data_IF_777985267851
#
_entry.id   IF_777985267851
#
_cell.length_a   1.000
_cell.length_b   1.000
_cell.length_c   1.000
_cell.angle_alpha   90.00
_cell.angle_beta   90.00
_cell.angle_gamma   90.00
#
_symmetry.space_group_name_H-M   'P 1'
#
loop_
_entity.id
_entity.type
_entity.pdbx_description
1 polymer ?
#
# COMPACT_ATOMS: atom_id res chain seq x y z
N UNK A 1 15.22 -4.97 14.18
CA UNK A 1 14.78 -3.21 13.79
C UNK A 1 13.34 -2.86 12.69
N UNK A 2 12.51 -2.72 13.93
CA UNK A 2 10.98 -2.61 13.04
C UNK A 2 10.96 -1.61 11.56
N UNK A 3 10.82 -2.10 10.43
CA UNK A 3 11.06 -1.13 9.67
C UNK A 3 10.06 0.06 9.91
N UNK A 4 10.30 1.56 10.03
CA UNK A 4 9.32 2.31 10.06
C UNK A 4 8.73 3.29 8.79
N UNK A 5 8.03 3.65 8.73
CA UNK A 5 7.61 4.16 7.34
C UNK A 5 8.89 5.72 7.19
N UNK A 6 9.50 6.46 8.21
CA UNK A 6 10.52 7.67 8.24
C UNK A 6 11.73 7.15 7.57
N UNK A 7 11.52 5.49 8.04
CA UNK A 7 13.36 4.68 7.54
C UNK A 7 13.09 4.67 5.60
N UNK A 8 11.44 4.87 5.19
CA UNK A 8 11.34 4.86 4.13
C UNK A 8 11.83 6.11 3.08
N UNK A 9 10.88 6.87 3.73
CA UNK A 9 10.96 8.50 2.92
C UNK A 9 10.77 9.22 4.42
N UNK A 10 11.96 9.85 4.52
CA UNK A 10 12.24 10.38 5.38
C UNK A 10 11.84 12.03 4.96
N UNK A 11 11.78 12.22 4.05
CA UNK A 11 11.41 14.04 3.66
C UNK A 11 9.94 13.96 3.85
N UNK A 12 9.52 14.74 4.99
CA UNK A 12 8.15 15.04 5.35
C UNK A 12 7.30 15.37 3.47
N UNK A 13 8.01 16.55 3.49
CA UNK A 13 7.51 17.08 1.82
C UNK A 13 7.27 16.02 0.76
N UNK A 14 8.32 15.35 0.28
CA UNK A 14 8.02 14.07 -0.23
C UNK A 14 6.96 13.40 -0.04
N UNK A 15 6.29 13.01 1.47
CA UNK A 15 5.39 12.18 1.80
C UNK A 15 4.08 13.39 1.37
N UNK A 16 4.11 14.31 1.61
CA UNK A 16 2.90 15.54 1.55
C UNK A 16 2.83 15.44 0.12
N UNK A 17 3.66 15.31 -1.33
CA UNK A 17 3.72 15.48 -1.96
C UNK A 17 3.11 14.17 -3.09
N UNK A 18 2.61 13.17 -2.38
CA UNK A 18 2.64 11.94 -3.32
C UNK A 18 1.08 11.75 -3.13
N UNK A 19 0.04 11.31 -3.99
CA UNK A 19 -0.93 10.81 -4.51
C UNK A 19 -1.43 9.86 -3.36
N UNK A 20 -2.71 9.55 -3.02
CA UNK A 20 -2.82 8.83 -1.70
C UNK A 20 -2.49 7.05 -2.40
N UNK A 21 -2.54 6.83 -3.87
CA UNK A 21 -1.96 5.87 -4.01
C UNK A 21 -0.93 5.07 -4.67
N UNK A 22 -0.09 6.21 -4.56
CA UNK A 22 1.69 6.32 -4.47
C UNK A 22 2.25 5.94 -3.35
N UNK A 23 1.70 6.93 -2.31
CA UNK A 23 2.02 6.57 -0.94
C UNK A 23 1.32 5.41 -0.35
N UNK A 24 0.23 4.50 -0.60
CA UNK A 24 -0.05 3.73 -0.26
C UNK A 24 0.62 2.49 -0.78
N UNK A 25 1.92 2.84 -1.73
CA UNK A 25 2.52 1.38 -1.68
C UNK A 25 3.55 1.81 -0.68
N UNK A 26 4.29 2.55 -0.33
CA UNK A 26 5.17 2.98 0.68
C UNK A 26 4.20 2.36 2.08
N UNK A 27 2.98 2.49 2.41
CA UNK A 27 2.43 2.09 3.47
C UNK A 27 2.31 0.42 3.29
N UNK A 28 2.24 -0.12 2.15
CA UNK A 28 1.78 -1.28 2.15
C UNK A 28 3.39 -2.39 2.32
N UNK A 29 4.53 -1.12 1.87
CA UNK A 29 5.93 -2.15 2.13
C UNK A 29 5.85 -2.47 3.52
N UNK A 30 5.67 -1.06 4.32
CA UNK A 30 6.25 -1.30 5.56
C UNK A 30 5.32 -2.14 6.06
N UNK A 31 3.88 -2.30 6.08
CA UNK A 31 3.05 -3.31 6.93
C UNK A 31 3.64 -4.75 6.40
N UNK A 32 3.78 -5.08 5.13
CA UNK A 32 4.70 -6.42 4.63
C UNK A 32 5.86 -6.56 5.04
N UNK A 33 6.60 -5.41 5.62
CA UNK A 33 8.47 -5.40 6.57
C UNK A 33 7.90 -5.84 7.45
N UNK A 34 6.88 -5.54 8.94
CA UNK A 34 6.60 -5.49 9.94
C UNK A 34 6.80 -7.39 10.19
N UNK A 35 6.96 -7.26 11.77
CA UNK A 35 7.02 -8.72 12.08
C UNK A 35 6.23 -9.95 12.57
N UNK A 36 6.16 -11.00 12.06
CA UNK A 36 4.68 -11.32 12.11
C UNK A 36 3.75 -10.93 13.72
N UNK A 37 4.19 -10.93 15.05
CA UNK A 37 3.21 -10.89 15.89
C UNK A 37 2.42 -9.60 15.60
N UNK A 38 3.48 -8.40 15.29
CA UNK A 38 2.87 -7.49 14.95
C UNK A 38 1.89 -6.98 13.67
N UNK A 39 2.06 -8.01 12.46
CA UNK A 39 1.02 -8.29 11.77
C UNK A 39 -0.35 -8.58 11.88
N UNK A 40 0.15 -9.62 12.95
CA UNK A 40 -1.28 -10.31 13.85
C UNK A 40 -2.25 -9.52 14.49
N UNK A 41 -1.58 -7.88 15.05
CA UNK A 41 -2.12 -6.99 15.43
C UNK A 41 -2.38 -5.51 14.59
N UNK A 42 -2.20 -6.13 13.19
CA UNK A 42 -2.45 -4.63 12.27
C UNK A 42 -4.43 -4.32 12.54
N UNK A 43 -4.36 -2.95 12.74
CA UNK A 43 -5.29 -2.59 13.46
C UNK A 43 -5.38 -0.70 12.90
N UNK A 44 -6.42 -0.53 12.18
CA UNK A 44 -6.51 1.12 11.60
C UNK A 44 -6.26 2.39 13.05
N UNK A 45 -7.05 1.88 13.63
CA UNK A 45 -6.52 2.81 15.22
C UNK A 45 -5.44 3.19 15.78
N UNK A 46 -4.82 1.52 16.12
CA UNK A 46 -3.44 1.55 16.44
C UNK A 46 -2.15 2.51 14.97
N UNK A 47 -2.76 1.98 13.66
CA UNK A 47 -1.55 3.33 12.81
C UNK A 47 -1.97 4.46 12.70
N UNK A 48 -3.39 4.79 13.26
CA UNK A 48 -3.42 6.51 13.23
C UNK A 48 -2.73 6.88 14.07
N UNK A 49 -2.35 6.46 15.02
CA UNK A 49 -1.83 7.28 16.63
C UNK A 49 -0.47 7.97 16.29
N UNK A 50 0.00 8.59 17.26
CA UNK A 50 1.09 9.78 16.94
C UNK A 50 2.45 8.68 16.67
N UNK A 51 2.71 8.05 17.16
CA UNK A 51 3.88 6.72 17.12
C UNK A 51 4.40 6.41 15.49
N UNK A 52 3.25 6.54 14.63
CA UNK A 52 3.60 5.62 13.54
C UNK A 52 4.27 7.36 12.72
N UNK A 53 4.19 8.49 13.05
CA UNK A 53 4.54 9.33 12.39
C UNK A 53 5.70 10.07 13.72
N UNK A 54 5.91 9.51 14.73
CA UNK A 54 6.83 10.63 15.83
C UNK A 54 8.47 10.99 15.20
N UNK A 55 8.72 10.05 14.14
CA UNK A 55 10.09 10.90 13.78
C UNK A 55 10.02 12.08 12.42
N UNK A 56 8.58 12.06 12.08
CA UNK A 56 9.00 13.24 11.13
C UNK A 56 8.79 14.80 12.53
N UNK A 57 9.03 15.41 11.87
CA UNK A 57 8.70 17.18 12.52
C UNK A 57 7.86 17.27 12.95
N UNK A 58 7.38 17.91 14.09
CA UNK A 58 5.78 17.86 14.47
C UNK A 58 5.13 18.92 13.91
N UNK A 59 5.34 19.87 13.22
CA UNK A 59 4.36 20.49 12.57
C UNK A 59 4.08 19.88 11.10
N UNK A 60 4.88 18.76 10.96
CA UNK A 60 4.09 18.10 9.61
C UNK A 60 3.34 16.66 10.14
N UNK A 61 3.32 16.29 11.45
CA UNK A 61 2.61 15.33 12.08
C UNK A 61 1.63 15.23 11.48
N UNK A 62 1.01 16.38 12.05
CA UNK A 62 -0.99 16.16 11.37
C UNK A 62 -1.15 15.83 10.64
N UNK A 63 -0.49 16.60 9.20
CA UNK A 63 -0.43 16.27 7.60
C UNK A 63 -0.42 14.78 7.60
N UNK A 64 0.44 14.75 7.89
CA UNK A 64 1.62 13.35 7.54
C UNK A 64 0.55 12.02 8.14
N UNK A 65 0.09 12.45 9.18
CA UNK A 65 -1.22 11.24 9.76
C UNK A 65 -2.19 11.01 8.53
N UNK A 66 -2.81 12.52 8.07
CA UNK A 66 -4.27 12.78 7.19
C UNK A 66 -3.84 11.85 5.90
N UNK A 67 -2.31 11.98 5.24
CA UNK A 67 -2.28 11.52 3.90
C UNK A 67 -1.87 10.02 4.38
N UNK A 68 -1.43 9.43 5.20
CA UNK A 68 -1.13 7.90 5.49
C UNK A 68 -2.58 7.24 5.81
N UNK A 69 -3.90 8.09 6.14
CA UNK A 69 -4.84 7.70 6.39
C UNK A 69 -5.64 7.25 4.84
N UNK A 70 -5.23 8.24 4.12
CA UNK A 70 -5.98 8.55 2.60
C UNK A 70 -5.66 7.04 2.07
N UNK A 71 -4.24 6.85 2.00
CA UNK A 71 -3.18 5.81 1.46
C UNK A 71 -3.94 4.19 1.65
N UNK A 72 -3.79 4.54 3.60
CA UNK A 72 -4.50 3.14 3.96
C UNK A 72 -6.33 2.68 3.71
N UNK A 73 -6.57 3.87 3.36
CA UNK A 73 -8.27 3.91 2.52
C UNK A 73 -8.28 3.33 1.12
N UNK A 74 -6.92 3.58 0.72
CA UNK A 74 -7.20 3.22 -1.00
C UNK A 74 -6.66 2.29 -0.40
N UNK A 75 -5.46 0.87 0.12
CA UNK A 75 -5.15 -0.30 0.24
C UNK A 75 -6.47 -0.42 0.79
N UNK A 76 -7.39 -0.96 1.68
CA UNK A 76 -8.61 -1.18 1.69
C UNK A 76 -9.42 -1.14 0.66
N UNK A 77 -9.44 -0.48 -0.36
CA UNK A 77 -10.47 0.05 -1.60
C UNK A 77 -10.30 -0.89 -2.61
N UNK A 78 -8.79 -0.99 -2.52
CA UNK A 78 -8.07 -2.08 -3.41
C UNK A 78 -8.06 -3.49 -3.25
N UNK A 79 -8.69 -4.12 -2.24
CA UNK A 79 -8.82 -5.38 -1.97
C UNK A 79 -7.38 -5.79 -1.00
N UNK A 80 -6.02 -4.76 -0.86
CA UNK A 80 -4.52 -5.26 -0.45
C UNK A 80 -4.69 -5.43 0.70
N UNK A 81 -5.36 -4.84 2.04
CA UNK A 81 -5.87 -5.35 3.22
C UNK A 81 -7.27 -5.47 3.00
N UNK A 82 -7.78 -6.07 4.12
CA UNK A 82 -9.49 -6.03 4.49
C UNK A 82 -9.37 -6.21 6.01
N UNK A 83 -10.31 -5.83 6.54
CA UNK A 83 -10.61 -6.09 7.83
C UNK A 83 -11.09 -7.66 8.22
N UNK A 84 -10.24 -7.85 9.73
CA UNK A 84 -10.51 -9.43 10.00
C UNK A 84 -11.79 -9.85 10.20
N UNK A 85 -12.02 -11.08 9.76
CA UNK A 85 -13.44 -12.05 10.18
C UNK A 85 -13.40 -11.98 11.59
N UNK A 86 -14.55 -11.43 11.59
CA UNK A 86 -15.16 -11.59 13.17
C UNK A 86 -14.43 -10.13 14.11
N UNK A 87 -14.09 -9.55 13.85
CA UNK A 87 -13.21 -8.73 14.77
C UNK A 87 -14.91 -7.54 14.60
N UNK A 88 -15.46 -6.98 15.68
CA UNK A 88 -16.42 -5.96 15.87
C UNK A 88 -15.39 -4.59 15.76
N UNK A 89 -14.27 -4.40 15.77
CA UNK A 89 -13.37 -3.31 15.82
C UNK A 89 -12.56 -2.62 14.44
N UNK A 90 -11.28 -1.98 14.64
CA UNK A 90 -10.79 -1.89 13.16
C UNK A 90 -9.23 -2.43 13.16
N UNK A 91 -9.43 -3.91 13.16
CA UNK A 91 -8.90 -4.73 12.60
C UNK A 91 -8.77 -5.32 11.63
N UNK A 92 -7.44 -5.50 11.02
CA UNK A 92 -7.33 -5.20 9.55
C UNK A 92 -6.29 -7.06 9.57
N UNK A 93 -6.03 -7.61 7.97
CA UNK A 93 -5.23 -8.19 8.36
C UNK A 93 -4.56 -7.83 6.29
N UNK A 94 -3.63 -8.17 6.15
CA UNK A 94 -2.89 -7.99 4.67
C UNK A 94 -3.84 -8.94 3.78
N UNK A 95 -4.25 -8.97 2.56
CA UNK A 95 -4.65 -10.17 1.84
C UNK A 95 -3.85 -10.76 1.26
N UNK A 96 -4.16 -12.26 0.55
CA UNK A 96 -3.14 -12.58 -0.47
C UNK A 96 -2.79 -11.98 -1.20
N UNK A 97 -3.55 -11.19 -1.96
CA UNK A 97 -2.67 -10.36 -2.85
C UNK A 97 -1.74 -8.88 -2.79
N UNK A 98 -2.25 -8.40 -1.57
CA UNK A 98 -1.41 -7.60 -0.80
C UNK A 98 -0.46 -7.93 -0.33
N UNK A 99 -0.06 -9.29 0.41
CA UNK A 99 1.31 -9.95 0.58
C UNK A 99 2.07 -10.36 -0.96
N UNK A 100 1.26 -10.39 -1.82
CA UNK A 100 2.50 -10.59 -3.22
C UNK A 100 2.71 -9.15 -3.68
N UNK A 101 2.92 -8.33 -3.57
CA UNK A 101 3.34 -6.66 -3.77
C UNK A 101 4.08 -6.45 -2.21
N UNK A 102 5.48 -6.84 -2.70
CA UNK A 102 6.23 -6.40 -1.58
C UNK A 102 7.15 -5.18 -1.46
N UNK A 103 7.01 -3.99 -2.36
CA UNK A 103 7.70 -2.91 -2.60
C UNK A 103 6.67 -1.91 -3.33
N UNK A 104 7.14 -0.81 -3.22
CA UNK A 104 6.44 0.73 -3.75
C UNK A 104 6.43 0.14 -5.28
N UNK A 105 7.33 -0.56 -6.04
CA UNK A 105 7.21 -1.15 -7.46
C UNK A 105 6.19 -1.78 -8.09
N UNK A 106 5.93 -2.63 -7.05
CA UNK A 106 4.94 -3.82 -7.36
C UNK A 106 3.72 -3.20 -7.25
N UNK A 107 3.56 -2.20 -6.13
CA UNK A 107 1.78 -2.01 -6.47
C UNK A 107 1.99 -0.60 -7.72
N UNK A 108 2.58 0.10 -8.26
CA UNK A 108 2.97 0.75 -9.60
C UNK A 108 2.55 0.35 -10.29
N UNK A 109 3.24 -1.01 -10.34
CA UNK A 109 3.04 -1.95 -11.41
C UNK A 109 1.35 -2.40 -11.55
N UNK A 110 0.82 -3.07 -10.51
CA UNK A 110 -0.20 -3.39 -9.78
C UNK A 110 -1.45 -2.21 -10.12
N UNK A 111 -1.32 -1.03 -10.06
CA UNK A 111 -2.08 0.24 -10.74
C UNK A 111 -2.12 0.12 -12.33
N UNK A 112 -1.05 0.25 -12.98
CA UNK A 112 -1.02 -0.06 -14.37
C UNK A 112 -1.49 -0.83 -14.79
N UNK A 113 -1.30 -1.94 -14.88
CA UNK A 113 -2.26 -2.98 -15.12
C UNK A 113 -3.61 -3.11 -15.18
N UNK A 114 -4.26 -2.32 -14.27
CA UNK A 114 -5.38 -1.98 -13.55
C UNK A 114 -6.06 -1.12 -14.51
N UNK A 115 -5.55 -0.26 -15.09
CA UNK A 115 -6.07 0.92 -15.87
C UNK A 115 -6.48 0.72 -17.14
N UNK A 116 -6.17 -0.73 -17.21
CA UNK A 116 -6.73 -1.33 -18.92
C UNK A 116 -7.21 -2.48 -18.40
N UNK A 117 -8.66 -1.94 -18.47
CA UNK A 117 -9.85 -2.82 -17.98
C UNK A 117 -9.44 -4.18 -19.43
N UNK A 118 -9.02 -5.33 -19.08
CA UNK A 118 -9.05 -6.63 -20.17
C UNK A 118 -10.12 -6.48 -20.86
N UNK A 119 -11.72 -6.12 -20.44
CA UNK A 119 -12.86 -6.45 -20.89
C UNK A 119 -12.71 -5.40 -22.26
N UNK A 120 -12.40 -4.69 -21.81
CA UNK A 120 -12.25 -3.37 -22.97
C UNK A 120 -11.41 -3.23 -24.04
N UNK A 121 -10.03 -4.17 -23.94
CA UNK A 121 -9.39 -4.69 -24.96
C UNK A 121 -10.06 -5.60 -25.95
N UNK A 122 -10.01 -4.65 -27.06
CA UNK A 122 -10.32 -5.42 -28.25
C UNK A 122 -9.39 -6.80 -28.87
N UNK A 123 -10.31 -8.03 -28.90
CA UNK A 123 -9.20 -8.96 -28.95
C UNK A 123 -7.99 -9.24 -29.84
N UNK A 124 -8.07 -8.49 -30.78
CA UNK A 124 -7.08 -8.63 -31.62
C UNK A 124 -5.88 -7.81 -30.55
N UNK A 125 -6.29 -6.64 -29.96
CA UNK A 125 -5.12 -6.34 -28.95
C UNK A 125 -4.54 -6.74 -27.91
N UNK A 126 -5.47 -7.45 -27.49
CA UNK A 126 -5.01 -8.57 -26.14
C UNK A 126 -3.99 -9.46 -26.87
N UNK A 127 -4.16 -10.11 -27.81
CA UNK A 127 -3.25 -11.42 -28.27
C UNK A 127 -1.74 -10.62 -28.66
N UNK A 128 -1.73 -8.96 -29.08
CA UNK A 128 -0.62 -8.60 -29.20
C UNK A 128 0.20 -8.31 -27.76
N UNK A 129 -0.45 -7.42 -26.86
CA UNK A 129 0.41 -7.04 -25.61
C UNK A 129 0.48 -8.21 -24.93
N UNK A 130 -0.38 -9.11 -24.64
CA UNK A 130 0.05 -10.57 -23.97
C UNK A 130 1.09 -11.75 -24.31
N UNK A 131 1.57 -11.82 -25.79
CA UNK A 131 2.43 -12.67 -26.45
C UNK A 131 3.60 -11.57 -25.80
N UNK A 132 3.64 -10.50 -25.57
CA UNK A 132 5.33 -10.00 -25.36
C UNK A 132 5.30 -9.79 -23.76
N UNK A 133 4.28 -9.84 -22.88
CA UNK A 133 4.31 -9.75 -21.66
C UNK A 133 4.92 -11.28 -20.95
N UNK A 134 4.28 -12.32 -21.59
CA UNK A 134 4.74 -13.75 -21.01
C UNK A 134 6.38 -14.12 -21.66
N UNK A 135 6.87 -13.46 -22.96
CA UNK A 135 8.37 -13.19 -23.36
C UNK A 135 9.63 -12.62 -22.59
N UNK A 136 8.85 -12.23 -21.44
CA UNK A 136 10.23 -11.69 -20.69
C UNK A 136 10.45 -11.82 -19.33
N UNK A 137 10.05 -13.22 -18.87
CA UNK A 137 10.28 -14.03 -18.42
C UNK A 137 11.55 -15.24 -18.92
N UNK A 138 12.38 -14.93 -19.69
CA UNK A 138 13.22 -15.88 -19.15
C UNK A 138 14.78 -15.38 -18.86
#
# INVERSE_FOLDING_TARGET
>A
MSKSIFSIIPDPDAVLALEPEELAGIVLEYLNALDPSDRGQLNRYNFSLPHTVQEYPSEYRAKISQALMEAWIWLEHEGLIAPKPGDHGAGVFITRRGKELQNTSDVETYRKANLLPRRLLHPVIAQKVWGNISSRRL
#
